data_IF_628830895339
#
_entry.id   IF_628830895339
#
_cell.length_a   1.000
_cell.length_b   1.000
_cell.length_c   1.000
_cell.angle_alpha   90.00
_cell.angle_beta   90.00
_cell.angle_gamma   90.00
#
_symmetry.space_group_name_H-M   'P 1'
#
loop_
_entity.id
_entity.type
_entity.pdbx_description
1 polymer ?
#
# COMPACT_ATOMS: atom_id res chain seq x y z
N UNK A 1 11.13 -21.60 7.33
CA UNK A 1 11.17 -21.67 9.08
C UNK A 1 12.64 -21.14 9.29
N UNK A 2 12.97 -20.53 9.87
CA UNK A 2 14.24 -19.80 10.23
C UNK A 2 13.86 -19.42 11.74
N UNK A 3 14.61 -19.86 13.09
CA UNK A 3 14.37 -19.84 14.58
C UNK A 3 15.40 -19.04 14.81
N UNK A 4 15.20 -17.48 15.78
CA UNK A 4 16.57 -16.93 15.76
C UNK A 4 16.52 -17.13 17.24
N UNK A 5 17.51 -16.66 18.08
CA UNK A 5 17.38 -16.86 19.69
C UNK A 5 17.19 -15.15 20.20
N UNK A 6 15.93 -14.91 20.85
CA UNK A 6 16.08 -13.82 21.21
C UNK A 6 14.30 -13.38 21.01
N UNK A 7 13.48 -13.40 21.27
CA UNK A 7 12.20 -13.35 21.30
C UNK A 7 11.47 -12.01 20.64
N UNK A 8 11.24 -11.86 19.65
CA UNK A 8 9.91 -11.04 19.24
C UNK A 8 9.18 -12.05 17.71
N UNK A 9 8.51 -12.56 17.80
CA UNK A 9 7.96 -13.68 16.14
C UNK A 9 6.83 -13.36 16.15
N UNK A 10 7.05 -11.60 15.80
CA UNK A 10 5.90 -11.39 15.17
C UNK A 10 5.95 -9.93 13.91
N UNK A 11 5.91 -10.25 12.82
CA UNK A 11 6.44 -9.08 11.90
C UNK A 11 4.95 -7.92 12.67
N UNK A 12 5.42 -7.04 12.92
CA UNK A 12 4.66 -5.79 13.01
C UNK A 12 4.59 -4.81 11.45
N UNK A 13 3.31 -5.42 10.99
CA UNK A 13 3.37 -4.47 9.81
C UNK A 13 2.34 -2.76 9.89
N UNK A 14 2.98 -1.83 10.53
CA UNK A 14 2.39 -0.89 10.88
C UNK A 14 3.02 0.39 10.20
N UNK A 15 2.74 1.47 10.44
CA UNK A 15 3.33 3.03 10.26
C UNK A 15 3.52 3.64 11.75
N UNK A 16 4.61 4.33 12.19
CA UNK A 16 4.64 4.60 13.28
C UNK A 16 5.28 6.15 12.96
N UNK A 17 4.85 7.23 13.74
CA UNK A 17 5.08 8.12 13.88
C UNK A 17 6.28 8.68 14.82
N UNK A 18 7.15 9.65 14.16
CA UNK A 18 8.81 10.00 14.99
C UNK A 18 8.31 11.55 14.71
N UNK A 19 8.38 11.48 15.88
CA UNK A 19 8.41 13.40 15.72
C UNK A 19 10.12 14.12 15.82
N UNK A 20 10.14 14.59 14.99
CA UNK A 20 11.58 14.80 14.72
C UNK A 20 12.94 15.64 15.82
N UNK A 21 13.69 15.00 16.02
CA UNK A 21 14.73 15.60 16.19
C UNK A 21 16.07 14.20 15.88
N UNK A 22 16.41 14.03 14.63
CA UNK A 22 17.31 12.87 14.00
C UNK A 22 18.29 13.00 13.48
N UNK A 23 19.27 14.52 13.40
CA UNK A 23 20.47 14.24 12.74
C UNK A 23 21.40 13.87 13.19
N UNK A 24 21.38 13.42 14.78
CA UNK A 24 22.71 13.13 15.34
C UNK A 24 23.15 11.53 15.86
N UNK A 25 22.25 10.96 15.09
CA UNK A 25 22.42 9.43 15.94
C UNK A 25 22.22 8.17 14.74
N UNK A 26 21.93 8.71 13.41
CA UNK A 26 22.06 7.64 12.26
C UNK A 26 23.43 7.37 12.19
N UNK A 27 24.60 7.88 12.24
CA UNK A 27 26.10 7.43 11.94
C UNK A 27 26.51 6.12 12.21
N UNK A 28 26.14 5.39 13.50
CA UNK A 28 26.43 4.49 14.27
C UNK A 28 26.02 2.58 13.64
N UNK A 29 25.11 3.51 12.81
CA UNK A 29 24.65 1.97 12.41
C UNK A 29 24.86 1.52 10.41
N UNK A 30 26.16 1.44 10.14
CA UNK A 30 25.69 1.52 8.48
C UNK A 30 25.38 -0.21 8.85
N UNK A 31 24.46 -0.43 7.91
CA UNK A 31 23.77 -1.62 7.06
C UNK A 31 25.04 -2.28 6.31
N UNK A 32 24.57 -3.85 5.83
CA UNK A 32 25.52 -4.53 4.59
C UNK A 32 25.60 -3.80 3.54
N UNK A 33 24.77 -3.12 3.63
CA UNK A 33 24.48 -2.03 1.62
C UNK A 33 24.94 -0.71 1.71
N UNK A 34 25.67 -0.06 3.12
CA UNK A 34 25.57 1.44 2.97
C UNK A 34 24.05 2.16 3.34
N UNK A 35 23.06 1.59 3.61
CA UNK A 35 21.83 2.26 3.35
C UNK A 35 21.54 2.21 4.73
N UNK A 36 20.76 3.24 5.19
CA UNK A 36 20.14 3.09 6.80
C UNK A 36 18.70 2.99 6.59
N UNK A 37 18.70 2.07 7.39
CA UNK A 37 17.04 1.30 7.40
C UNK A 37 16.25 2.29 8.55
N UNK A 38 15.10 2.58 8.27
CA UNK A 38 14.19 2.73 9.03
C UNK A 38 13.92 2.08 10.25
N UNK A 39 13.63 0.80 9.99
CA UNK A 39 13.97 -0.08 11.33
C UNK A 39 14.82 -0.10 12.28
N UNK A 40 16.14 0.49 12.15
CA UNK A 40 17.49 0.40 12.86
C UNK A 40 17.01 2.30 13.68
N UNK A 41 16.35 3.00 12.81
CA UNK A 41 16.33 4.31 13.77
C UNK A 41 15.30 4.41 14.31
N UNK A 42 13.99 3.09 14.32
CA UNK A 42 12.98 3.21 15.14
C UNK A 42 13.59 2.15 16.37
N UNK A 43 14.51 0.97 16.09
CA UNK A 43 14.58 0.27 17.33
C UNK A 43 15.68 0.82 18.30
N UNK A 44 16.66 1.77 17.74
CA UNK A 44 17.34 3.21 18.67
C UNK A 44 16.55 3.98 19.44
N UNK A 45 15.57 4.34 18.63
CA UNK A 45 14.38 5.34 18.96
C UNK A 45 13.71 4.61 20.44
N UNK A 46 13.30 3.15 20.44
CA UNK A 46 12.61 2.43 21.17
C UNK A 46 13.58 2.27 22.14
N UNK A 47 14.99 2.56 22.41
CA UNK A 47 15.11 2.44 23.64
C UNK A 47 15.12 3.65 24.84
N UNK A 48 15.20 4.75 24.14
CA UNK A 48 15.07 6.38 24.79
C UNK A 48 13.48 6.66 25.14
N UNK A 49 12.29 6.38 23.80
CA UNK A 49 11.25 7.06 23.89
C UNK A 49 10.01 6.14 24.13
N UNK A 50 9.14 6.28 24.13
CA UNK A 50 7.85 5.11 24.09
C UNK A 50 7.48 5.57 22.70
N UNK A 51 7.21 4.22 21.78
CA UNK A 51 6.70 4.27 20.79
C UNK A 51 5.64 3.58 20.81
N UNK A 52 4.38 4.29 20.21
CA UNK A 52 3.00 4.57 20.02
C UNK A 52 3.00 3.56 18.45
N UNK A 53 2.04 2.69 18.37
CA UNK A 53 1.46 2.29 16.77
C UNK A 53 0.04 2.59 16.60
N UNK A 54 -0.43 1.94 15.78
CA UNK A 54 -2.19 2.07 15.64
C UNK A 54 -2.75 0.81 14.24
N UNK A 55 -3.68 0.05 14.66
CA UNK A 55 -4.05 -0.40 14.12
C UNK A 55 -4.78 -0.24 12.39
N UNK A 56 -4.18 -0.58 11.58
CA UNK A 56 -4.85 -0.32 10.46
C UNK A 56 -6.15 -1.30 10.08
N UNK A 57 -7.10 -0.89 9.29
CA UNK A 57 -8.12 -1.83 8.76
C UNK A 57 -7.65 -2.59 7.36
N UNK A 58 -6.81 -2.34 6.88
CA UNK A 58 -6.49 -3.42 5.72
C UNK A 58 -5.24 -2.25 5.63
N UNK A 59 -3.99 -3.67 4.92
CA UNK A 59 -2.72 -2.82 4.46
C UNK A 59 -2.47 -3.51 2.89
N UNK A 60 -2.05 -2.73 2.26
CA UNK A 60 -2.13 -3.76 1.18
C UNK A 60 -0.22 -3.10 0.72
N UNK A 61 0.53 -3.69 0.27
CA UNK A 61 1.98 -3.63 0.08
C UNK A 61 2.15 -3.09 -1.30
N UNK A 62 2.98 -2.32 -1.60
CA UNK A 62 2.87 -1.69 -2.84
C UNK A 62 4.99 -2.11 -3.02
N UNK A 63 5.54 -2.22 -2.29
CA UNK A 63 6.87 -2.08 -2.64
C UNK A 63 7.37 -2.68 -3.72
N UNK A 64 6.80 -3.51 -4.39
CA UNK A 64 7.46 -3.47 -6.13
C UNK A 64 6.35 -2.91 -6.60
N UNK A 65 6.85 -2.20 -8.06
CA UNK A 65 5.76 -1.75 -8.83
C UNK A 65 4.16 -2.60 -9.86
N UNK A 66 4.48 -3.96 -9.66
CA UNK A 66 3.48 -4.56 -10.07
C UNK A 66 2.44 -4.46 -8.61
N UNK A 67 3.04 -4.70 -8.24
CA UNK A 67 1.56 -4.79 -6.97
C UNK A 67 0.94 -3.73 -6.81
N UNK A 68 0.99 -2.94 -7.13
CA UNK A 68 -0.02 -1.38 -7.35
C UNK A 68 -1.34 -2.31 -8.57
N UNK A 69 -1.29 -3.47 -9.67
CA UNK A 69 -2.05 -4.15 -10.03
C UNK A 69 -2.93 -4.60 -9.06
N UNK A 70 -2.25 -5.53 -7.77
CA UNK A 70 -2.74 -6.52 -6.98
C UNK A 70 -3.82 -5.66 -6.15
N UNK A 71 -3.01 -4.04 -5.98
CA UNK A 71 -3.89 -3.03 -5.00
C UNK A 71 -5.26 -2.61 -5.74
N UNK A 72 -5.11 -2.62 -7.15
CA UNK A 72 -6.50 -1.71 -7.57
C UNK A 72 -6.98 -2.71 -7.81
N UNK A 73 -6.68 -4.25 -8.08
CA UNK A 73 -8.14 -5.43 -7.88
C UNK A 73 -8.58 -5.52 -6.68
N UNK A 74 -7.71 -5.37 -6.02
CA UNK A 74 -8.26 -5.45 -4.67
C UNK A 74 -9.51 -4.30 -3.94
N UNK A 75 -8.93 -2.82 -4.64
CA UNK A 75 -10.04 -1.80 -4.04
C UNK A 75 -10.96 -1.84 -5.09
N UNK A 76 -11.04 -2.28 -6.26
CA UNK A 76 -12.16 -1.91 -7.49
C UNK A 76 -12.91 -3.34 -6.90
N UNK A 77 -12.71 -4.60 -6.52
CA UNK A 77 -13.75 -5.86 -6.27
C UNK A 77 -14.99 -5.69 -5.55
N UNK A 78 -14.84 -4.06 -4.77
CA UNK A 78 -16.07 -4.01 -3.89
C UNK A 78 -16.90 -3.01 -4.68
N UNK A 79 -16.63 -2.86 -6.16
CA UNK A 79 -17.31 -1.27 -6.29
C UNK A 79 -18.53 -1.88 -7.10
N UNK A 80 -19.69 -1.20 -7.01
CA UNK A 80 -20.73 -1.49 -8.01
C UNK A 80 -20.69 -0.97 -9.07
N UNK A 81 -21.23 -1.11 -10.51
CA UNK A 81 -21.69 -0.73 -11.52
C UNK A 81 -22.03 0.40 -11.96
N UNK A 82 -21.71 1.57 -12.21
CA UNK A 82 -21.73 3.06 -12.36
C UNK A 82 -21.66 3.52 -13.79
N UNK A 83 -22.47 4.15 -14.44
CA UNK A 83 -22.49 4.79 -15.82
C UNK A 83 -22.71 6.13 -15.67
N UNK A 84 -21.64 6.81 -15.72
CA UNK A 84 -21.56 8.43 -15.45
C UNK A 84 -21.32 9.05 -16.69
N UNK A 85 -20.56 8.45 -18.03
CA UNK A 85 -20.58 9.00 -18.69
C UNK A 85 -21.16 8.73 -20.27
N UNK A 86 -21.21 8.75 -21.50
CA UNK A 86 -21.97 8.33 -22.64
C UNK A 86 -21.80 6.80 -22.87
N UNK A 87 -22.79 6.34 -23.61
CA UNK A 87 -22.41 4.75 -24.19
C UNK A 87 -23.09 5.03 -25.18
N UNK A 88 -23.02 4.71 -26.06
CA UNK A 88 -23.54 5.06 -27.80
C UNK A 88 -24.32 3.92 -27.49
N UNK A 89 -25.70 3.75 -28.68
CA UNK A 89 -26.54 2.83 -28.91
C UNK A 89 -26.28 1.16 -29.28
N UNK A 90 -25.19 0.94 -30.06
CA UNK A 90 -24.39 -0.33 -30.12
C UNK A 90 -23.17 -0.81 -29.32
N UNK A 91 -23.01 -0.06 -28.00
CA UNK A 91 -22.19 -0.80 -27.53
C UNK A 91 -22.45 -1.84 -26.52
N UNK A 92 -22.27 -2.54 -26.24
CA UNK A 92 -22.39 -4.23 -25.21
C UNK A 92 -21.71 -3.81 -23.89
N UNK A 93 -22.21 -3.29 -22.91
CA UNK A 93 -21.86 -3.04 -21.71
C UNK A 93 -22.24 -4.52 -20.54
N UNK A 94 -21.46 -5.93 -20.41
CA UNK A 94 -21.77 -6.84 -19.65
C UNK A 94 -20.96 -6.81 -18.45
N UNK A 95 -21.68 -7.43 -16.98
CA UNK A 95 -20.74 -7.63 -16.20
C UNK A 95 -20.79 -6.25 -15.26
N UNK A 96 -19.60 -6.29 -14.41
CA UNK A 96 -19.61 -5.29 -13.16
C UNK A 96 -18.51 -4.07 -13.67
N UNK A 97 -19.51 -2.61 -13.97
CA UNK A 97 -18.37 -2.05 -15.23
C UNK A 97 -19.04 -0.81 -14.88
N UNK A 98 -17.81 -0.02 -14.56
CA UNK A 98 -17.97 1.56 -14.35
C UNK A 98 -17.40 2.12 -15.45
N UNK A 99 -18.06 3.55 -15.48
CA UNK A 99 -17.79 4.51 -17.13
C UNK A 99 -17.70 5.76 -16.37
N UNK A 100 -16.49 6.33 -16.19
CA UNK A 100 -16.70 7.24 -15.20
C UNK A 100 -17.26 9.05 -16.47
N UNK A 101 -17.65 9.66 -15.73
CA UNK A 101 -17.84 11.25 -16.36
C UNK A 101 -16.79 11.82 -17.58
N UNK A 102 -17.17 12.16 -18.72
CA UNK A 102 -16.62 12.30 -19.39
C UNK A 102 -15.72 11.33 -20.83
N UNK A 103 -16.49 10.03 -20.10
CA UNK A 103 -16.01 9.18 -21.13
C UNK A 103 -17.45 8.88 -21.82
N UNK A 104 -16.71 8.03 -23.45
CA UNK A 104 -17.73 7.89 -24.39
C UNK A 104 -17.59 6.60 -24.70
N UNK A 105 -18.05 5.23 -24.75
CA UNK A 105 -18.17 4.33 -24.93
C UNK A 105 -18.78 3.94 -26.21
N UNK A 106 -18.08 3.91 -27.32
CA UNK A 106 -18.05 4.30 -28.95
C UNK A 106 -19.18 3.07 -29.30
N UNK A 107 -20.20 2.70 -30.48
CA UNK A 107 -20.63 1.92 -31.41
C UNK A 107 -20.14 0.88 -31.56
N UNK A 108 -20.39 -0.64 -31.46
CA UNK A 108 -19.19 -1.30 -31.36
C UNK A 108 -18.33 -2.09 -30.88
N UNK A 109 -18.65 -1.35 -29.41
CA UNK A 109 -17.46 -1.78 -28.78
C UNK A 109 -17.87 -3.06 -27.77
N UNK A 110 -17.38 -3.92 -26.96
CA UNK A 110 -17.91 -4.90 -26.29
C UNK A 110 -16.99 -5.24 -25.03
N UNK A 111 -17.49 -4.73 -23.68
CA UNK A 111 -17.12 -4.63 -22.66
C UNK A 111 -16.61 -5.48 -21.77
N UNK A 112 -16.93 -6.62 -20.99
CA UNK A 112 -17.00 -7.83 -20.30
C UNK A 112 -16.19 -7.58 -18.76
#
# INVERSE_FOLDING_TARGET
MWDLPGGISRAYRGFGYVRYELEGRLSETIGLSGEYGITDSINALADDLDIGYSMLGTWIDIGRPWNLLDANEYLLAGNDSEIAGVVEPYATLNSNIRVGNGSIIRNGSYIT
#
